data_IF_595887197052
#
_entry.id   IF_595887197052
#
_cell.length_a   1.000
_cell.length_b   1.000
_cell.length_c   1.000
_cell.angle_alpha   90.00
_cell.angle_beta   90.00
_cell.angle_gamma   90.00
#
_symmetry.space_group_name_H-M   'P 1'
#
loop_
_entity.id
_entity.type
_entity.pdbx_description
1 polymer ?
#
# COMPACT_ATOMS: atom_id res chain seq x y z
N UNK A 1 -13.41 -13.67 16.23
CA UNK A 1 -13.27 -11.87 16.85
C UNK A 1 -12.45 -11.67 17.07
N UNK A 2 -11.62 -10.82 16.31
CA UNK A 2 -10.63 -9.98 16.29
C UNK A 2 -10.90 -8.31 15.60
N UNK A 3 -11.68 -7.63 16.03
CA UNK A 3 -11.55 -6.01 16.14
C UNK A 3 -12.92 -5.81 16.64
N UNK A 4 -12.74 -4.64 17.59
CA UNK A 4 -14.49 -4.23 18.03
C UNK A 4 -13.65 -2.79 18.06
N UNK A 5 -13.80 -1.55 16.61
CA UNK A 5 -14.04 -0.79 16.78
C UNK A 5 -15.27 0.06 17.61
N UNK A 6 -14.89 0.99 18.70
CA UNK A 6 -15.80 1.47 19.53
C UNK A 6 -16.34 2.62 19.00
N UNK A 7 -17.45 3.05 19.49
CA UNK A 7 -18.53 4.32 19.04
C UNK A 7 -17.71 6.10 19.07
N UNK A 8 -16.81 5.71 20.24
CA UNK A 8 -16.52 7.16 20.41
C UNK A 8 -15.95 7.84 19.02
N UNK A 9 -15.40 7.42 18.39
CA UNK A 9 -13.89 8.17 17.87
C UNK A 9 -14.59 7.84 16.13
N UNK A 10 -15.77 7.41 15.83
CA UNK A 10 -16.15 7.04 14.91
C UNK A 10 -16.56 8.11 13.63
N UNK A 11 -15.46 7.97 12.29
CA UNK A 11 -15.93 9.18 11.34
C UNK A 11 -16.89 8.60 10.66
N UNK A 12 -17.62 9.09 9.73
CA UNK A 12 -19.23 8.75 8.99
C UNK A 12 -18.42 7.77 7.93
N UNK A 13 -19.33 6.35 8.52
CA UNK A 13 -18.83 5.25 8.26
C UNK A 13 -19.10 4.63 6.50
N UNK A 14 -19.16 5.49 5.45
CA UNK A 14 -18.53 5.41 4.44
C UNK A 14 -17.39 4.93 3.67
N UNK A 15 -16.68 5.88 3.61
CA UNK A 15 -15.33 5.78 3.66
C UNK A 15 -14.44 4.14 3.59
N UNK A 16 -14.79 3.77 5.11
CA UNK A 16 -14.02 2.30 5.34
C UNK A 16 -15.36 1.18 4.90
N UNK A 17 -16.24 1.40 4.75
CA UNK A 17 -17.00 0.19 4.25
C UNK A 17 -16.99 0.23 2.87
N UNK A 18 -16.72 1.14 2.25
CA UNK A 18 -16.74 1.20 0.44
C UNK A 18 -15.39 1.21 0.20
N UNK A 19 -13.81 1.37 0.82
CA UNK A 19 -13.09 0.72 0.63
C UNK A 19 -12.81 -0.77 0.61
N UNK A 20 -13.60 -1.58 1.40
CA UNK A 20 -13.85 -3.20 2.03
C UNK A 20 -13.89 -3.84 0.90
N UNK A 21 -13.50 -4.32 -0.02
CA UNK A 21 -13.77 -5.23 -1.24
C UNK A 21 -14.78 -6.53 -1.02
N UNK A 22 -14.82 -7.10 0.13
CA UNK A 22 -15.75 -8.09 0.94
C UNK A 22 -16.85 -8.06 1.76
N UNK A 23 -16.77 -6.57 2.32
CA UNK A 23 -17.42 -5.69 2.97
C UNK A 23 -18.07 -6.50 3.76
N UNK A 24 -16.41 -6.92 4.61
CA UNK A 24 -16.70 -7.33 5.94
C UNK A 24 -17.25 -6.66 7.41
N UNK A 25 -17.45 -5.33 7.08
CA UNK A 25 -18.01 -4.06 8.11
C UNK A 25 -19.68 -4.05 8.42
N UNK A 26 -19.76 -4.48 9.47
CA UNK A 26 -20.96 -4.23 9.99
C UNK A 26 -20.90 -2.70 11.04
N UNK A 27 -21.72 -2.02 11.33
CA UNK A 27 -22.05 -0.94 11.59
C UNK A 27 -23.35 -1.47 12.74
N UNK A 28 -23.23 -0.36 13.66
CA UNK A 28 -23.91 -0.71 14.79
C UNK A 28 -23.94 0.92 15.58
N UNK A 29 -25.24 1.11 16.42
CA UNK A 29 -24.74 2.03 17.05
C UNK A 29 -24.02 2.25 18.41
N UNK A 30 -23.55 0.65 18.42
CA UNK A 30 -22.31 0.29 19.54
C UNK A 30 -21.22 0.15 18.95
N UNK A 31 -20.60 0.73 17.22
CA UNK A 31 -19.26 0.71 16.84
C UNK A 31 -19.34 0.03 15.88
N UNK A 32 -18.37 -0.38 15.19
CA UNK A 32 -17.61 -1.30 14.07
C UNK A 32 -17.52 -2.25 14.49
N UNK A 33 -18.15 -3.28 14.04
CA UNK A 33 -17.45 -4.95 13.79
C UNK A 33 -16.65 -5.34 12.53
N UNK A 34 -15.81 -6.03 12.74
CA UNK A 34 -14.81 -6.82 11.47
C UNK A 34 -15.75 -8.04 11.90
N UNK A 35 -16.47 -8.64 10.46
CA UNK A 35 -16.49 -9.89 10.51
C UNK A 35 -15.01 -10.65 9.64
N UNK A 36 -14.56 -11.27 11.26
CA UNK A 36 -13.51 -12.07 10.46
C UNK A 36 -13.53 -12.91 9.56
N UNK A 37 -14.64 -13.66 9.34
CA UNK A 37 -14.72 -14.95 8.51
C UNK A 37 -14.77 -14.36 7.14
N UNK A 38 -14.77 -13.16 6.77
CA UNK A 38 -15.34 -12.43 5.36
C UNK A 38 -14.05 -11.56 5.60
N UNK A 39 -13.01 -11.03 6.48
CA UNK A 39 -12.15 -10.14 6.39
C UNK A 39 -10.86 -10.73 5.44
N UNK A 40 -10.07 -10.29 4.78
CA UNK A 40 -9.60 -11.02 4.12
C UNK A 40 -8.12 -10.26 3.60
N UNK A 41 -7.73 -9.51 4.97
CA UNK A 41 -6.53 -8.81 5.35
C UNK A 41 -6.09 -8.09 4.30
N UNK A 42 -6.59 -7.15 3.28
CA UNK A 42 -6.24 -6.47 2.06
C UNK A 42 -5.54 -5.38 2.89
N UNK A 43 -5.97 -4.73 4.32
CA UNK A 43 -5.59 -3.49 4.63
C UNK A 43 -5.88 -2.20 3.87
N UNK A 44 -6.82 -1.93 3.19
CA UNK A 44 -7.16 -0.70 2.32
C UNK A 44 -7.97 -0.18 3.55
N UNK A 45 -8.64 -0.42 3.98
CA UNK A 45 -9.56 0.39 5.57
C UNK A 45 -8.57 1.32 6.01
N UNK A 46 -7.03 0.36 6.30
CA UNK A 46 -6.80 1.63 7.36
C UNK A 46 -5.59 2.79 7.06
N UNK A 47 -5.86 2.83 5.14
CA UNK A 47 -5.96 3.77 4.67
C UNK A 47 -6.68 4.87 4.40
N UNK A 48 -8.04 4.64 4.47
CA UNK A 48 -9.31 5.74 4.52
C UNK A 48 -9.88 5.78 5.28
N UNK A 49 -9.18 5.19 6.54
CA UNK A 49 -9.85 5.28 8.09
C UNK A 49 -9.90 7.02 8.69
N UNK A 50 -10.31 8.10 8.90
CA UNK A 50 -10.37 9.38 9.39
C UNK A 50 -9.60 9.20 10.93
N UNK A 51 -10.26 8.20 11.60
CA UNK A 51 -10.09 8.70 12.76
C UNK A 51 -8.19 7.39 13.23
N UNK A 52 -7.81 6.76 12.30
CA UNK A 52 -6.75 5.80 12.59
C UNK A 52 -7.82 4.70 13.79
N UNK A 53 -8.72 4.30 13.56
CA UNK A 53 -8.91 3.52 14.98
C UNK A 53 -9.44 2.29 14.63
N UNK A 54 -8.91 1.76 13.40
CA UNK A 54 -9.00 0.20 13.02
C UNK A 54 -7.98 -0.62 13.89
N UNK A 55 -8.05 -1.16 14.70
CA UNK A 55 -7.00 -2.20 15.32
C UNK A 55 -7.44 -3.73 14.52
N UNK A 56 -6.39 -4.58 14.94
CA UNK A 56 -6.19 -6.11 14.37
C UNK A 56 -6.21 -6.42 12.96
N UNK A 57 -6.37 -5.25 12.08
CA UNK A 57 -5.11 -5.34 10.38
C UNK A 57 -3.93 -5.00 10.45
N UNK A 58 -3.00 -5.61 9.72
CA UNK A 58 -1.88 -4.95 9.48
C UNK A 58 -1.17 -4.51 8.20
N UNK A 59 -1.08 -3.30 7.95
CA UNK A 59 -0.71 -3.01 6.34
C UNK A 59 0.18 -4.64 5.95
N UNK A 60 -0.03 -4.65 4.31
CA UNK A 60 0.47 -5.56 3.76
C UNK A 60 1.97 -4.77 3.51
N UNK A 61 3.22 -6.25 3.51
CA UNK A 61 4.37 -5.72 3.41
C UNK A 61 4.38 -5.62 1.65
N UNK A 62 5.47 -4.82 1.59
CA UNK A 62 5.77 -4.24 0.24
C UNK A 62 7.36 -4.59 -0.01
N UNK A 63 8.11 -4.79 -0.95
CA UNK A 63 9.43 -5.07 -1.01
C UNK A 63 10.29 -3.85 -2.09
N UNK A 64 10.86 -3.08 -1.58
CA UNK A 64 11.89 -2.09 -2.14
C UNK A 64 12.96 -2.35 -2.52
N UNK A 65 13.74 -1.98 -3.24
CA UNK A 65 15.09 -1.81 -3.85
C UNK A 65 15.55 -0.03 -4.14
N UNK A 66 15.89 0.42 -3.54
CA UNK A 66 16.54 1.70 -3.05
C UNK A 66 15.01 2.44 -3.74
N UNK A 67 14.49 3.06 -4.40
CA UNK A 67 13.81 4.44 -4.83
C UNK A 67 12.34 3.44 -5.52
N UNK A 68 12.44 1.94 -5.64
CA UNK A 68 11.42 1.01 -6.74
C UNK A 68 11.29 0.28 -5.43
N UNK A 69 9.29 0.20 -6.13
CA UNK A 69 8.79 -1.19 -5.68
C UNK A 69 9.41 -2.13 -6.50
N UNK A 70 9.65 -3.20 -5.81
CA UNK A 70 9.72 -4.52 -6.58
C UNK A 70 9.18 -5.39 -6.26
N UNK A 71 9.19 -6.74 -6.90
CA UNK A 71 8.20 -7.93 -6.17
C UNK A 71 8.81 -8.94 -5.44
N UNK A 72 8.32 -9.67 -5.13
CA UNK A 72 6.93 -10.18 -5.21
C UNK A 72 5.74 -9.32 -5.01
N UNK A 73 4.58 -9.42 -5.93
CA UNK A 73 3.84 -8.80 -5.74
C UNK A 73 2.44 -9.09 -5.66
N UNK A 74 1.65 -8.49 -4.36
CA UNK A 74 0.12 -9.65 -4.24
C UNK A 74 -0.50 -9.16 -5.30
N UNK A 75 -1.55 -10.53 -5.68
CA UNK A 75 -2.65 -10.27 -6.71
C UNK A 75 -3.24 -8.51 -6.57
N UNK A 76 -3.57 -8.51 -5.32
CA UNK A 76 -4.69 -7.40 -5.44
C UNK A 76 -3.51 -6.18 -4.93
N UNK A 77 -3.50 -5.16 -6.08
CA UNK A 77 -3.07 -3.93 -6.06
C UNK A 77 -3.22 -3.05 -4.73
N UNK A 78 -2.33 -2.24 -4.84
CA UNK A 78 -2.43 -1.20 -3.65
C UNK A 78 -3.75 -0.34 -4.09
N UNK A 79 -4.01 0.14 -3.08
CA UNK A 79 -5.17 1.38 -3.15
C UNK A 79 -4.29 2.75 -3.73
N UNK A 80 -4.88 4.24 -3.84
CA UNK A 80 -4.33 5.41 -4.12
C UNK A 80 -3.52 5.87 -2.97
N UNK A 81 -4.03 5.83 -1.94
CA UNK A 81 -3.35 6.41 -0.47
C UNK A 81 -2.33 5.68 0.15
N UNK A 82 -1.98 4.08 0.37
CA UNK A 82 -1.37 3.44 0.51
C UNK A 82 0.25 3.95 -0.32
N UNK A 83 -0.30 3.61 -2.06
CA UNK A 83 0.71 4.05 -3.00
C UNK A 83 1.51 5.94 -2.06
N UNK A 84 0.65 6.64 -2.31
CA UNK A 84 1.21 7.86 -1.72
C UNK A 84 1.71 7.98 -0.68
N UNK A 85 1.40 7.00 0.23
CA UNK A 85 2.59 6.92 1.30
C UNK A 85 3.84 6.21 1.38
N UNK A 86 3.90 5.27 0.23
CA UNK A 86 5.26 4.89 -0.37
C UNK A 86 6.03 5.75 -1.02
N UNK A 87 5.33 6.71 -1.59
CA UNK A 87 5.73 7.99 -2.52
C UNK A 87 6.44 9.16 -1.45
N UNK A 88 5.47 9.66 -0.42
CA UNK A 88 6.04 9.91 0.30
C UNK A 88 7.21 9.78 1.21
N UNK A 89 6.81 8.90 2.55
CA UNK A 89 7.67 8.04 3.65
C UNK A 89 8.89 7.33 3.18
N UNK A 90 8.92 6.68 1.69
CA UNK A 90 10.04 6.08 1.43
C UNK A 90 10.51 6.75 0.05
N UNK A 91 10.22 8.15 -0.41
CA UNK A 91 10.56 8.52 -1.73
C UNK A 91 10.60 7.78 -2.95
N UNK A 92 9.48 6.84 -3.01
CA UNK A 92 9.21 5.86 -3.95
C UNK A 92 9.02 6.87 -5.02
N UNK A 93 9.69 6.30 -6.18
CA UNK A 93 9.67 7.16 -7.68
C UNK A 93 9.49 5.88 -8.86
N UNK A 94 9.94 5.04 -8.90
CA UNK A 94 9.75 3.66 -9.56
C UNK A 94 9.19 2.41 -9.26
N UNK A 95 8.54 1.65 -10.06
CA UNK A 95 8.09 0.11 -10.29
C UNK A 95 8.96 -0.73 -11.01
N UNK A 96 9.33 -2.07 -10.51
CA UNK A 96 9.74 -3.12 -11.54
C UNK A 96 9.10 -3.91 -11.48
N UNK A 97 7.97 -3.99 -12.33
CA UNK A 97 6.67 -4.89 -12.78
C UNK A 97 6.60 -5.55 -14.06
N UNK A 98 6.18 -6.57 -14.07
CA UNK A 98 5.50 -7.10 -15.31
C UNK A 98 4.15 -6.86 -15.59
N UNK A 99 3.50 -5.97 -15.80
CA UNK A 99 2.33 -5.75 -15.80
C UNK A 99 1.41 -6.91 -16.29
N UNK A 100 2.09 -6.98 -17.68
CA UNK A 100 0.64 -8.69 -18.29
C UNK A 100 0.33 -9.45 -17.31
N UNK A 101 0.77 -9.70 -16.17
CA UNK A 101 0.38 -10.49 -15.05
C UNK A 101 -0.09 -9.84 -13.85
N UNK A 102 0.36 -8.46 -13.92
CA UNK A 102 -0.32 -7.63 -12.52
C UNK A 102 -1.50 -6.69 -13.23
N UNK A 103 -2.34 -6.74 -13.69
CA UNK A 103 -3.03 -5.55 -14.69
C UNK A 103 -4.17 -4.71 -13.66
N UNK A 104 -4.88 -4.82 -12.33
CA UNK A 104 -4.74 -4.04 -11.05
C UNK A 104 -3.79 -3.16 -11.10
N UNK A 105 -2.16 -3.48 -11.13
CA UNK A 105 -1.49 -2.97 -10.44
C UNK A 105 -0.86 -1.63 -11.71
N UNK A 106 -1.22 -1.83 -13.06
CA UNK A 106 -1.33 -1.02 -13.99
C UNK A 106 -2.22 0.47 -14.14
N UNK A 107 -3.69 0.18 -13.22
CA UNK A 107 -4.81 1.04 -12.88
C UNK A 107 -4.24 1.76 -11.62
N UNK A 108 -3.66 1.29 -10.46
CA UNK A 108 -3.28 1.46 -9.69
C UNK A 108 -2.43 3.17 -9.70
N UNK A 109 -1.25 2.41 -10.51
CA UNK A 109 -0.25 3.54 -11.02
C UNK A 109 -0.54 4.55 -11.70
N UNK A 110 -1.99 3.92 -12.59
CA UNK A 110 -2.57 5.42 -13.21
C UNK A 110 -3.20 6.46 -12.17
N UNK A 111 -3.84 5.94 -11.65
CA UNK A 111 -4.57 6.31 -10.54
C UNK A 111 -3.96 7.42 -9.43
N UNK A 112 -2.49 6.47 -8.93
CA UNK A 112 -1.52 7.26 -8.12
C UNK A 112 -0.80 8.67 -9.26
N UNK A 113 -0.88 8.15 -10.50
CA UNK A 113 0.17 8.96 -10.81
C UNK A 113 -0.51 10.41 -11.48
N UNK A 114 -2.12 10.24 -12.06
CA UNK A 114 -3.09 11.45 -11.79
C UNK A 114 -3.07 12.32 -10.73
N UNK A 115 -3.04 11.55 -9.61
CA UNK A 115 -3.25 12.44 -7.96
C UNK A 115 -2.27 13.23 -7.71
N UNK A 116 -1.04 12.44 -7.94
CA UNK A 116 0.42 13.41 -7.93
C UNK A 116 0.67 14.01 -9.01
N UNK A 117 0.43 13.87 -10.11
CA UNK A 117 -0.06 15.13 -11.06
C UNK A 117 -0.98 16.58 -10.09
N UNK A 118 -1.74 16.23 -10.02
CA UNK A 118 -2.86 17.07 -9.49
C UNK A 118 -2.01 17.73 -8.40
N UNK A 119 -1.35 17.08 -7.37
CA UNK A 119 -0.48 17.54 -6.78
C UNK A 119 0.73 18.02 -6.67
N UNK A 120 0.71 18.90 -8.11
CA UNK A 120 2.61 19.17 -8.52
C UNK A 120 3.28 17.92 -8.26
N UNK A 121 3.39 16.92 -8.23
CA UNK A 121 4.28 16.11 -7.80
C UNK A 121 4.91 15.21 -9.15
N UNK A 122 6.01 14.93 -9.10
CA UNK A 122 6.65 13.70 -9.89
C UNK A 122 5.91 12.33 -9.87
N UNK A 123 5.54 11.98 -11.51
CA UNK A 123 4.34 10.85 -11.59
C UNK A 123 5.78 9.93 -11.21
N UNK A 124 5.55 8.57 -11.20
CA UNK A 124 5.98 7.30 -11.13
C UNK A 124 6.30 6.68 -12.19
N UNK A 125 7.64 5.83 -12.67
CA UNK A 125 7.90 5.68 -13.53
C UNK A 125 7.95 3.98 -13.68
N UNK A 126 8.25 3.00 -14.49
CA UNK A 126 8.62 2.13 -14.22
C UNK A 126 10.15 1.91 -14.81
N UNK A 127 11.23 1.62 -14.05
CA UNK A 127 12.69 0.83 -14.37
C UNK A 127 12.86 -0.41 -14.45
N UNK A 128 13.05 -0.99 -15.52
CA UNK A 128 13.22 -2.38 -15.62
C UNK A 128 14.32 -2.64 -14.59
N UNK A 129 14.37 -3.61 -13.73
CA UNK A 129 15.11 -3.97 -12.68
C UNK A 129 15.72 -5.47 -12.99
N UNK A 130 16.84 -5.85 -13.75
CA UNK A 130 16.91 -7.52 -13.96
C UNK A 130 16.66 -7.92 -12.61
N UNK A 131 15.48 -8.88 -13.13
CA UNK A 131 15.89 -10.31 -12.06
C UNK A 131 17.02 -10.88 -12.48
N UNK A 132 17.73 -10.48 -11.67
CA UNK A 132 19.29 -11.51 -11.55
C UNK A 132 19.18 -12.93 -11.32
N UNK A 133 18.47 -13.67 -12.41
CA UNK A 133 18.30 -14.98 -12.14
C UNK A 133 19.83 -15.61 -11.34
N UNK A 134 19.82 -16.36 -10.53
CA UNK A 134 20.99 -16.51 -9.84
C UNK A 134 21.89 -17.69 -10.13
N UNK A 135 22.70 -17.20 -10.63
CA UNK A 135 23.64 -18.31 -11.08
C UNK A 135 24.95 -18.11 -9.86
N UNK A 136 24.67 -18.81 -9.12
CA UNK A 136 25.52 -18.77 -7.61
C UNK A 136 26.87 -18.98 -7.86
N UNK A 137 27.38 -19.64 -8.80
CA UNK A 137 28.84 -19.45 -9.53
C UNK A 137 29.34 -18.51 -9.86
N UNK A 138 28.61 -17.67 -10.60
CA UNK A 138 29.62 -16.49 -11.33
C UNK A 138 29.64 -15.69 -10.48
N UNK A 139 28.56 -15.44 -8.80
CA UNK A 139 28.61 -14.69 -8.52
C UNK A 139 30.03 -14.31 -7.04
N UNK A 140 30.50 -15.74 -7.11
CA UNK A 140 31.36 -15.37 -6.35
C UNK A 140 32.75 -14.92 -6.84
N UNK A 141 32.68 -14.60 -8.43
CA UNK A 141 33.79 -14.42 -8.59
C UNK A 141 33.85 -12.65 -9.07
N UNK A 142 32.55 -11.82 -8.90
CA UNK A 142 32.84 -10.70 -8.81
C UNK A 142 32.16 -10.16 -7.79
N UNK A 143 32.82 -9.03 -7.18
CA UNK A 143 32.46 -8.47 -5.89
C UNK A 143 31.37 -7.55 -6.07
N UNK A 144 30.44 -7.83 -7.06
CA UNK A 144 28.66 -7.40 -6.92
C UNK A 144 28.12 -7.33 -5.62
N UNK A 145 28.30 -6.12 -5.29
CA UNK A 145 27.33 -5.29 -3.86
C UNK A 145 25.66 -6.45 -4.06
N UNK A 146 24.98 -7.10 -3.12
CA UNK A 146 23.85 -7.74 -2.65
C UNK A 146 23.37 -6.42 -2.91
N UNK A 147 22.34 -5.75 -3.89
CA UNK A 147 21.50 -4.66 -4.01
C UNK A 147 20.01 -5.52 -3.26
N UNK A 148 20.18 -5.19 -1.66
CA UNK A 148 18.96 -5.68 -0.92
C UNK A 148 17.64 -5.34 -0.79
N UNK A 149 17.28 -6.42 -1.22
CA UNK A 149 15.83 -5.78 -1.39
C UNK A 149 15.01 -5.76 -0.18
N UNK A 150 14.27 -4.75 0.52
CA UNK A 150 14.02 -4.65 1.66
C UNK A 150 12.81 -4.73 2.01
N UNK A 151 11.95 -5.60 2.55
CA UNK A 151 10.93 -6.07 3.07
C UNK A 151 10.25 -4.89 3.99
N UNK A 152 9.13 -4.48 3.84
CA UNK A 152 8.86 -3.28 4.70
C UNK A 152 7.65 -2.89 4.60
N UNK A 153 7.15 -1.92 5.70
CA UNK A 153 5.56 -1.35 5.42
C UNK A 153 5.37 -0.17 5.59
N UNK A 154 4.44 0.76 5.17
CA UNK A 154 4.05 2.34 5.40
C UNK A 154 3.32 2.64 6.52
N UNK A 155 3.35 3.73 7.60
CA UNK A 155 2.54 3.56 8.19
C UNK A 155 1.36 4.20 8.01
N UNK A 156 0.29 3.48 7.97
CA UNK A 156 -1.18 3.53 7.16
C UNK A 156 -1.54 5.22 8.03
N UNK A 157 -2.74 5.44 7.53
CA UNK A 157 -3.71 6.55 7.69
C UNK A 157 -4.08 7.81 7.46
N UNK A 158 -5.14 8.80 7.12
CA UNK A 158 -5.46 9.52 6.50
C UNK A 158 -4.39 10.71 6.80
N UNK A 159 -4.11 10.66 8.15
CA UNK A 159 -3.07 11.54 9.35
C UNK A 159 -1.95 11.83 8.51
N UNK A 160 -1.33 10.68 8.62
CA UNK A 160 -0.02 10.29 7.88
C UNK A 160 -0.03 10.84 6.36
N UNK A 161 -1.39 10.99 5.73
CA UNK A 161 -1.42 11.19 4.51
C UNK A 161 -1.13 12.66 4.32
N UNK A 162 -2.24 13.36 5.42
CA UNK A 162 -2.30 14.90 5.15
C UNK A 162 -0.87 15.72 5.55
N UNK A 163 -0.16 14.95 6.77
CA UNK A 163 1.47 15.41 6.98
C UNK A 163 2.20 15.41 6.19
N UNK A 164 2.12 14.68 5.35
CA UNK A 164 2.93 14.34 3.72
C UNK A 164 2.48 15.23 2.61
N UNK A 165 1.42 15.49 2.74
CA UNK A 165 1.13 16.70 1.81
C UNK A 165 0.21 17.89 2.07
N UNK A 166 0.49 17.90 3.12
CA UNK A 166 -0.02 19.53 3.94
C UNK A 166 0.50 20.75 3.42
N UNK A 167 1.37 20.81 2.46
CA UNK A 167 2.14 22.22 1.83
C UNK A 167 1.37 22.05 -0.07
N UNK A 168 0.47 22.15 -0.18
CA UNK A 168 -0.34 22.27 -1.36
C UNK A 168 -1.54 22.84 -1.12
#
# INVERSE_FOLDING_TARGET
MRAFVAVSVMPPATPVRDACPVQAFSFTDSGVLIDDSRCIECGDCLFVCPAGAITGIVPRKRFLRGDALVGPFAERAPGVNELLLWHAQYRVRFISIEVEHHPDWLLALARLNLTLRRRGEGAWAFKLIPHNEVNLARRALMHVPREDVRACRVMPGLRELRRAFSRV
#
